data_IF_517994078942
#
_entry.id   IF_517994078942
#
_cell.length_a   1.000
_cell.length_b   1.000
_cell.length_c   1.000
_cell.angle_alpha   90.00
_cell.angle_beta   90.00
_cell.angle_gamma   90.00
#
_symmetry.space_group_name_H-M   'P 1'
#
loop_
_entity.id
_entity.type
_entity.pdbx_description
1 polymer ?
#
# COMPACT_ATOMS: atom_id res chain seq x y z
N UNK A 1 60.63 8.15 -44.88
CA UNK A 1 60.66 6.60 -44.83
C UNK A 1 59.58 5.55 -43.76
N UNK A 2 59.82 4.29 -44.05
CA UNK A 2 58.14 3.64 -44.36
C UNK A 2 57.93 3.01 -42.79
N UNK A 3 56.53 2.75 -42.99
CA UNK A 3 56.24 1.74 -41.98
C UNK A 3 54.40 0.75 -42.58
N UNK A 4 54.92 -0.60 -42.48
CA UNK A 4 53.87 -0.87 -43.48
C UNK A 4 53.74 -2.38 -42.61
N UNK A 5 52.82 -3.04 -42.99
CA UNK A 5 51.71 -4.68 -42.12
C UNK A 5 50.37 -3.81 -41.30
N UNK A 6 49.37 -4.89 -41.81
CA UNK A 6 49.77 -6.02 -42.19
C UNK A 6 48.17 -6.03 -42.09
N UNK A 7 47.44 -7.12 -43.54
CA UNK A 7 46.26 -7.61 -43.60
C UNK A 7 46.39 -8.79 -43.30
N UNK A 8 45.06 -9.42 -42.08
CA UNK A 8 44.59 -10.48 -42.34
C UNK A 8 43.07 -10.92 -42.34
N UNK A 9 42.95 -12.18 -42.89
CA UNK A 9 41.68 -12.90 -43.27
C UNK A 9 41.41 -14.06 -43.14
N UNK A 10 40.09 -14.24 -42.97
CA UNK A 10 39.36 -16.21 -42.81
C UNK A 10 40.31 -16.83 -41.35
N UNK A 11 39.45 -17.68 -41.55
CA UNK A 11 38.38 -18.29 -42.21
C UNK A 11 37.12 -18.86 -40.95
N UNK A 12 36.21 -18.68 -41.88
CA UNK A 12 34.85 -19.33 -41.67
C UNK A 12 34.62 -20.81 -41.23
N UNK A 13 33.96 -21.75 -40.16
CA UNK A 13 33.69 -23.14 -40.78
C UNK A 13 32.74 -23.20 -41.95
N UNK A 14 32.16 -24.17 -42.54
CA UNK A 14 30.85 -24.31 -43.81
C UNK A 14 29.91 -24.96 -43.14
N UNK A 15 28.51 -24.87 -43.74
CA UNK A 15 27.45 -25.17 -43.72
C UNK A 15 27.18 -26.71 -44.62
N UNK A 16 26.38 -27.15 -44.74
CA UNK A 16 26.03 -28.14 -45.56
C UNK A 16 25.65 -29.35 -45.28
N UNK A 17 24.97 -30.76 -45.91
CA UNK A 17 23.51 -30.81 -45.32
C UNK A 17 22.74 -32.07 -45.34
N UNK A 18 21.43 -32.66 -46.35
CA UNK A 18 20.65 -32.84 -45.46
C UNK A 18 20.10 -34.17 -45.82
N UNK A 19 18.55 -34.81 -45.46
CA UNK A 19 17.16 -35.82 -45.93
C UNK A 19 17.87 -37.38 -45.47
N UNK A 20 16.71 -38.13 -45.00
CA UNK A 20 15.20 -37.97 -45.85
C UNK A 20 14.73 -39.01 -44.59
N UNK A 21 13.60 -38.99 -44.98
CA UNK A 21 12.24 -40.04 -45.31
C UNK A 21 11.79 -40.41 -44.05
N UNK A 22 10.52 -41.42 -43.20
CA UNK A 22 9.28 -40.87 -43.86
C UNK A 22 8.63 -40.92 -42.18
N UNK A 23 7.79 -41.66 -42.13
CA UNK A 23 5.99 -42.06 -42.67
C UNK A 23 4.70 -41.28 -41.50
N UNK A 24 3.90 -41.35 -42.16
CA UNK A 24 2.25 -41.25 -41.22
C UNK A 24 0.91 -39.78 -41.51
N UNK A 25 0.03 -40.27 -42.59
CA UNK A 25 -1.13 -39.82 -42.79
C UNK A 25 -2.00 -40.21 -41.86
N UNK A 26 -3.04 -39.35 -41.82
CA UNK A 26 -4.40 -39.16 -41.25
C UNK A 26 -5.58 -37.93 -41.98
N UNK A 27 -6.81 -38.35 -42.40
CA UNK A 27 -7.80 -37.14 -42.39
C UNK A 27 -9.13 -37.22 -41.67
N UNK A 28 -9.34 -36.52 -41.10
CA UNK A 28 -11.35 -36.69 -40.34
C UNK A 28 -10.74 -34.86 -39.95
N UNK A 29 -11.38 -33.87 -40.70
CA UNK A 29 -12.71 -33.70 -40.81
C UNK A 29 -13.44 -33.40 -39.73
N UNK A 30 -13.99 -31.91 -39.77
CA UNK A 30 -14.74 -31.02 -38.78
C UNK A 30 -16.13 -31.06 -39.42
N UNK A 31 -16.98 -31.65 -37.67
CA UNK A 31 -18.25 -31.37 -37.30
C UNK A 31 -18.63 -31.43 -35.66
N UNK A 32 -19.11 -30.16 -35.53
CA UNK A 32 -19.32 -29.94 -33.72
C UNK A 32 -20.31 -30.73 -33.77
N UNK A 33 -20.43 -31.56 -32.64
CA UNK A 33 -21.60 -32.36 -31.86
C UNK A 33 -22.53 -31.22 -31.35
N UNK A 34 -23.78 -31.30 -30.81
CA UNK A 34 -24.58 -30.24 -29.86
C UNK A 34 -24.87 -31.29 -28.47
N UNK A 35 -25.26 -30.83 -27.91
CA UNK A 35 -25.45 -30.87 -26.44
C UNK A 35 -24.08 -31.02 -25.36
N UNK A 36 -24.61 -30.51 -23.63
CA UNK A 36 -23.21 -30.66 -23.07
C UNK A 36 -22.83 -31.87 -22.34
N UNK A 37 -21.93 -31.99 -21.88
CA UNK A 37 -20.86 -32.69 -21.41
C UNK A 37 -21.73 -33.13 -19.66
N UNK A 38 -21.95 -34.19 -19.71
CA UNK A 38 -22.39 -35.00 -18.58
C UNK A 38 -21.22 -35.17 -17.63
N UNK A 39 -21.36 -34.60 -16.31
CA UNK A 39 -20.89 -35.23 -15.25
C UNK A 39 -20.14 -36.67 -15.21
N UNK A 40 -19.34 -37.34 -15.37
CA UNK A 40 -19.32 -38.71 -15.22
C UNK A 40 -17.83 -38.95 -14.03
N UNK A 41 -17.96 -39.72 -12.72
CA UNK A 41 -16.96 -39.61 -12.05
C UNK A 41 -16.09 -40.95 -12.02
N UNK A 42 -14.98 -41.00 -12.37
CA UNK A 42 -14.00 -42.28 -12.13
C UNK A 42 -12.88 -42.50 -11.29
N UNK A 43 -12.46 -43.40 -10.70
CA UNK A 43 -11.33 -43.58 -9.48
C UNK A 43 -10.09 -43.31 -9.68
N UNK A 44 -9.25 -42.64 -9.11
CA UNK A 44 -7.70 -43.14 -9.25
C UNK A 44 -7.15 -44.18 -8.66
N UNK A 45 -6.07 -44.75 -9.78
CA UNK A 45 -5.74 -45.82 -9.44
C UNK A 45 -4.43 -45.46 -8.44
N UNK A 46 -3.74 -46.79 -7.53
CA UNK A 46 -2.77 -46.42 -6.22
C UNK A 46 -1.09 -46.52 -7.11
N UNK A 47 -0.52 -45.89 -6.22
CA UNK A 47 0.76 -46.28 -5.93
C UNK A 47 1.79 -45.20 -6.24
N UNK A 48 2.29 -45.00 -5.22
CA UNK A 48 2.90 -44.96 -4.28
C UNK A 48 3.79 -43.52 -3.28
N UNK A 49 3.37 -44.18 -1.46
CA UNK A 49 4.24 -43.75 -0.54
C UNK A 49 4.80 -42.10 -0.61
N UNK A 50 4.78 -41.41 0.43
CA UNK A 50 4.99 -41.73 1.58
C UNK A 50 4.18 -40.54 2.89
N UNK A 51 3.20 -40.80 3.49
CA UNK A 51 2.98 -40.30 4.99
C UNK A 51 2.28 -41.33 5.55
N UNK A 52 2.89 -41.75 6.41
CA UNK A 52 1.83 -42.53 8.12
C UNK A 52 2.81 -42.33 9.09
N UNK A 53 2.39 -41.37 9.85
CA UNK A 53 3.24 -41.53 11.63
C UNK A 53 1.86 -40.52 12.64
N UNK A 54 0.70 -40.43 11.83
CA UNK A 54 -0.56 -40.00 12.89
C UNK A 54 -1.59 -40.48 12.80
N UNK A 55 -2.12 -40.67 14.29
CA UNK A 55 -3.70 -41.98 14.19
C UNK A 55 -2.46 -43.36 14.21
N UNK A 56 -2.53 -44.11 15.26
CA UNK A 56 -2.75 -45.10 15.92
C UNK A 56 -1.71 -45.57 17.25
N UNK A 57 -2.77 -44.73 18.17
CA UNK A 57 -1.87 -45.22 20.10
C UNK A 57 -3.37 -45.09 20.73
N UNK A 58 -4.38 -45.53 20.46
CA UNK A 58 -4.96 -45.86 21.25
C UNK A 58 -5.26 -47.65 21.32
N UNK A 59 -5.41 -48.13 22.66
CA UNK A 59 -5.44 -49.63 23.17
C UNK A 59 -4.06 -50.34 23.10
N UNK A 60 -3.12 -50.30 23.80
CA UNK A 60 -2.85 -51.61 24.29
C UNK A 60 -3.26 -51.83 25.81
N UNK A 61 -3.13 -52.69 26.35
CA UNK A 61 -3.58 -52.91 27.73
C UNK A 61 -2.57 -53.79 28.90
N UNK A 62 -1.87 -53.46 29.63
CA UNK A 62 -1.46 -54.40 30.92
C UNK A 62 -0.29 -55.49 30.10
N UNK A 63 1.01 -55.29 30.43
CA UNK A 63 1.69 -55.90 30.78
C UNK A 63 2.58 -56.58 32.42
N UNK A 64 2.78 -57.65 32.55
CA UNK A 64 2.86 -57.73 34.31
C UNK A 64 4.22 -58.14 34.04
N UNK A 65 5.01 -57.27 34.52
CA UNK A 65 6.91 -57.42 34.70
C UNK A 65 7.52 -56.03 35.57
N UNK A 66 7.22 -56.67 37.30
CA UNK A 66 7.76 -56.14 38.23
C UNK A 66 9.40 -55.92 38.36
N UNK A 67 9.58 -54.38 38.83
CA UNK A 67 11.16 -54.43 39.45
C UNK A 67 10.99 -53.24 40.41
N UNK A 68 11.33 -53.76 41.36
CA UNK A 68 11.43 -52.50 42.58
C UNK A 68 12.78 -51.33 42.48
N UNK A 69 12.18 -50.35 42.45
CA UNK A 69 12.92 -49.12 43.04
C UNK A 69 12.60 -48.12 43.67
N UNK A 70 13.54 -47.85 44.99
CA UNK A 70 12.66 -47.14 45.94
C UNK A 70 13.45 -45.69 46.07
N UNK A 71 12.25 -44.63 44.96
CA UNK A 71 12.71 -43.12 45.77
C UNK A 71 11.90 -42.19 45.77
N UNK A 72 12.01 -41.60 47.06
CA UNK A 72 10.50 -40.67 48.14
C UNK A 72 10.25 -39.16 47.02
N UNK A 73 8.84 -39.71 46.86
CA UNK A 73 7.87 -39.10 46.58
C UNK A 73 8.16 -37.63 46.85
N UNK A 74 8.40 -36.89 46.68
CA UNK A 74 8.18 -35.23 46.86
C UNK A 74 6.79 -34.78 46.24
N UNK A 75 6.31 -33.50 47.62
CA UNK A 75 4.88 -33.40 47.01
C UNK A 75 4.94 -32.55 45.82
N UNK A 76 3.89 -32.70 45.19
CA UNK A 76 3.35 -32.01 43.53
C UNK A 76 3.81 -30.49 44.33
N UNK A 77 4.13 -29.72 43.67
CA UNK A 77 3.88 -28.19 43.52
C UNK A 77 2.45 -27.91 43.34
N UNK A 78 1.84 -27.18 44.06
CA UNK A 78 0.77 -26.38 43.20
C UNK A 78 1.60 -25.40 42.29
N UNK A 79 0.54 -25.56 41.31
CA UNK A 79 1.07 -23.99 39.85
C UNK A 79 1.05 -23.07 41.08
N UNK A 80 2.51 -21.69 41.18
CA UNK A 80 2.29 -20.85 41.39
C UNK A 80 1.37 -19.90 40.29
N UNK A 81 0.43 -19.60 41.37
CA UNK A 81 -0.31 -18.60 40.72
C UNK A 81 0.60 -17.08 40.50
N UNK A 82 0.55 -16.48 39.32
CA UNK A 82 1.79 -15.54 39.23
C UNK A 82 0.83 -14.62 39.72
N UNK A 83 1.33 -13.17 40.11
CA UNK A 83 1.13 -12.63 40.59
C UNK A 83 -0.04 -11.46 40.23
N UNK A 84 -1.16 -11.43 40.35
CA UNK A 84 -2.35 -10.81 39.35
C UNK A 84 -1.50 -9.32 39.17
N UNK A 85 -1.22 -8.21 38.34
CA UNK A 85 -1.10 -6.77 38.47
C UNK A 85 -1.98 -6.17 39.32
N UNK A 86 -1.79 -5.13 40.08
CA UNK A 86 -2.48 -3.91 40.81
C UNK A 86 -3.71 -3.60 39.75
N UNK A 87 -3.52 -3.58 38.69
CA UNK A 87 -3.92 -3.14 37.31
C UNK A 87 -3.61 -3.08 35.80
N UNK A 88 -4.33 -3.17 34.79
CA UNK A 88 -3.82 -3.58 33.67
C UNK A 88 -4.50 -1.90 32.59
N UNK A 89 -3.90 -1.35 31.80
CA UNK A 89 -4.45 -0.81 30.69
C UNK A 89 -4.82 -1.19 29.54
N UNK A 90 -5.68 -1.31 29.24
CA UNK A 90 -6.82 -1.34 27.67
C UNK A 90 -7.16 -0.48 26.45
N UNK A 91 -7.16 -0.85 25.28
CA UNK A 91 -8.33 0.58 24.74
C UNK A 91 -8.98 -0.01 23.75
N UNK A 92 -10.35 0.78 23.69
CA UNK A 92 -11.36 0.22 21.98
C UNK A 92 -11.00 1.84 21.61
N UNK A 93 -10.85 1.20 19.99
CA UNK A 93 -11.12 2.26 19.39
C UNK A 93 -12.70 2.35 18.72
N UNK A 94 -12.83 3.35 18.58
CA UNK A 94 -14.58 3.74 18.56
C UNK A 94 -14.93 4.28 16.74
N UNK A 95 -13.21 4.81 16.08
CA UNK A 95 -13.49 5.44 15.47
C UNK A 95 -12.98 5.51 13.94
N UNK A 96 -13.59 5.23 12.71
CA UNK A 96 -13.24 4.90 11.42
C UNK A 96 -12.28 4.65 11.35
N UNK A 97 -11.60 3.22 10.07
CA UNK A 97 -10.49 3.50 9.79
C UNK A 97 -9.58 5.02 9.16
N UNK A 98 -8.14 4.80 9.47
CA UNK A 98 -8.06 6.64 9.58
C UNK A 98 -7.29 6.70 8.01
N UNK A 99 -8.25 6.86 6.95
CA UNK A 99 -8.02 7.44 6.01
C UNK A 99 -8.02 8.87 5.88
N UNK A 100 -6.69 9.35 5.26
CA UNK A 100 -6.86 11.06 4.85
C UNK A 100 -7.08 10.74 3.14
N UNK A 101 -7.99 11.94 2.99
CA UNK A 101 -9.00 12.30 1.80
C UNK A 101 -7.88 12.83 0.97
N UNK A 102 -7.77 13.00 -0.82
CA UNK A 102 -6.96 13.87 -1.20
C UNK A 102 -5.34 13.83 -0.76
N UNK A 103 -5.12 15.32 -1.31
CA UNK A 103 -3.08 15.51 -1.06
C UNK A 103 -3.23 15.86 0.08
N UNK A 104 -1.51 15.86 0.76
CA UNK A 104 -1.26 16.57 2.09
C UNK A 104 -1.58 18.27 2.48
N UNK A 105 -1.71 18.74 0.78
CA UNK A 105 -2.58 20.09 0.90
C UNK A 105 -4.00 20.33 0.98
N UNK A 106 -4.99 19.69 1.14
CA UNK A 106 -6.01 19.85 0.85
C UNK A 106 -6.77 18.45 1.62
N UNK A 107 -6.19 17.92 2.14
CA UNK A 107 -7.04 16.81 3.17
C UNK A 107 -7.01 17.64 4.53
N UNK A 108 -8.27 17.36 4.76
CA UNK A 108 -8.34 18.09 6.35
C UNK A 108 -7.82 17.00 7.44
N UNK A 109 -8.27 15.91 7.56
CA UNK A 109 -8.00 14.75 8.81
C UNK A 109 -8.48 13.37 8.39
N UNK A 110 -8.27 12.84 9.73
CA UNK A 110 -9.23 11.58 10.23
C UNK A 110 -8.99 11.59 11.66
N UNK A 111 -10.92 11.69 12.23
CA UNK A 111 -10.66 11.41 13.35
C UNK A 111 -9.85 9.94 14.04
N UNK A 112 -9.27 10.08 14.89
CA UNK A 112 -9.42 9.04 15.85
C UNK A 112 -10.14 9.14 17.41
N UNK A 113 -10.74 8.34 17.70
CA UNK A 113 -11.70 8.06 19.03
C UNK A 113 -11.77 6.51 19.74
N UNK A 114 -11.59 6.90 21.04
CA UNK A 114 -12.23 5.57 21.29
C UNK A 114 -11.96 5.84 23.58
N UNK A 115 -11.83 4.50 23.73
CA UNK A 115 -12.06 4.41 25.45
C UNK A 115 -10.44 3.99 25.84
N UNK A 116 -10.08 4.65 26.21
CA UNK A 116 -8.50 4.13 26.89
C UNK A 116 -9.42 3.65 28.60
N UNK A 117 -9.44 2.41 28.60
CA UNK A 117 -9.84 1.34 29.82
C UNK A 117 -8.42 0.81 30.62
N UNK A 118 -8.87 1.31 32.13
CA UNK A 118 -8.06 0.73 33.24
C UNK A 118 -8.49 -0.12 33.85
N UNK A 119 -8.37 -1.17 34.30
CA UNK A 119 -9.25 -2.56 35.05
C UNK A 119 -8.25 -2.79 36.11
N UNK A 120 -8.84 -2.32 36.93
CA UNK A 120 -8.35 -2.37 38.97
C UNK A 120 -8.68 -3.68 39.45
N UNK A 121 -7.52 -4.60 39.47
CA UNK A 121 -7.89 -5.51 40.34
C UNK A 121 -7.75 -5.91 41.95
N UNK A 122 -7.02 -4.96 42.36
CA UNK A 122 -7.09 -4.46 43.66
C UNK A 122 -7.95 -3.67 44.52
N UNK A 123 -8.76 -3.90 45.64
CA UNK A 123 -9.39 -3.00 46.63
C UNK A 123 -9.73 -1.35 45.72
N UNK A 124 -8.25 -1.20 46.36
CA UNK A 124 -8.49 0.69 45.78
C UNK A 124 -6.72 0.89 45.35
N UNK A 125 -6.31 1.50 44.26
CA UNK A 125 -5.22 2.04 43.90
C UNK A 125 -5.60 3.71 43.60
N UNK A 126 -4.50 4.31 43.93
CA UNK A 126 -4.37 5.72 43.44
C UNK A 126 -3.43 5.63 42.36
N UNK A 127 -4.20 6.30 41.56
CA UNK A 127 -3.15 6.53 40.03
C UNK A 127 -2.68 7.92 40.38
N UNK A 128 -1.72 8.55 39.92
CA UNK A 128 -1.27 10.02 40.42
C UNK A 128 -0.94 10.83 38.95
N UNK A 129 -0.93 10.26 37.83
CA UNK A 129 -1.13 10.74 36.48
C UNK A 129 -1.48 9.42 35.69
N UNK A 130 -2.29 10.04 34.73
CA UNK A 130 -2.68 9.19 33.24
C UNK A 130 -2.17 10.02 32.16
N UNK A 131 -1.08 10.02 31.38
CA UNK A 131 -0.96 10.76 30.04
C UNK A 131 -1.18 9.73 28.73
N UNK A 132 -1.26 10.05 27.36
CA UNK A 132 -1.32 9.20 26.29
C UNK A 132 -0.63 10.47 25.05
N UNK A 133 -0.02 9.64 24.14
CA UNK A 133 0.73 10.41 22.97
C UNK A 133 0.50 9.83 22.02
N UNK A 134 0.21 10.70 20.92
CA UNK A 134 0.33 9.99 19.64
C UNK A 134 1.38 10.18 19.12
N UNK A 135 1.94 9.66 18.41
CA UNK A 135 3.15 9.43 18.41
C UNK A 135 3.42 9.00 17.08
N UNK A 136 4.62 9.81 15.89
CA UNK A 136 5.05 9.38 14.66
C UNK A 136 6.56 9.03 15.14
N UNK A 137 7.08 7.60 14.02
CA UNK A 137 8.17 6.69 14.35
C UNK A 137 8.86 6.73 13.26
N UNK A 138 9.64 7.79 12.72
CA UNK A 138 10.39 7.19 11.13
C UNK A 138 11.92 6.68 11.81
N UNK A 139 11.75 5.21 10.97
CA UNK A 139 13.04 4.25 11.43
C UNK A 139 13.61 4.31 10.07
N UNK A 140 15.08 4.51 10.17
CA UNK A 140 16.09 4.45 9.09
C UNK A 140 16.75 3.23 9.04
N UNK A 141 16.93 2.49 7.84
CA UNK A 141 17.90 1.16 7.65
C UNK A 141 18.84 1.44 7.63
N UNK A 142 19.12 2.81 7.03
CA UNK A 142 20.71 3.18 7.22
C UNK A 142 21.29 4.06 7.56
N UNK A 143 20.86 4.50 9.17
CA UNK A 143 21.24 5.59 9.98
C UNK A 143 22.60 6.33 9.60
N UNK A 144 22.92 7.50 9.84
CA UNK A 144 24.14 8.18 9.82
C UNK A 144 25.27 7.10 10.77
N UNK A 145 24.87 6.38 11.60
CA UNK A 145 26.11 5.89 12.63
C UNK A 145 25.31 4.51 12.60
N UNK A 146 25.93 2.95 12.14
CA UNK A 146 25.47 2.06 12.65
C UNK A 146 25.07 1.61 14.02
N UNK A 147 24.45 0.95 14.69
CA UNK A 147 24.14 0.91 16.11
C UNK A 147 23.78 2.05 16.62
N UNK A 148 23.83 3.01 16.46
CA UNK A 148 23.15 4.91 17.52
C UNK A 148 21.56 4.48 17.37
N UNK A 149 20.43 4.45 18.38
CA UNK A 149 19.26 4.67 18.25
C UNK A 149 19.15 6.09 17.87
N UNK A 150 19.84 6.96 18.03
CA UNK A 150 19.32 8.40 17.76
C UNK A 150 19.40 9.02 16.42
N UNK A 151 20.17 7.90 15.36
CA UNK A 151 20.42 7.89 14.46
C UNK A 151 19.32 7.01 13.64
N UNK A 152 18.87 6.15 14.15
CA UNK A 152 18.10 5.22 13.77
C UNK A 152 16.81 5.35 13.87
N UNK A 153 16.22 5.80 14.46
CA UNK A 153 14.63 5.96 14.73
C UNK A 153 14.43 8.00 15.79
N UNK A 154 13.68 8.19 14.80
CA UNK A 154 12.95 9.56 15.45
C UNK A 154 11.57 9.71 15.51
N UNK A 155 11.38 10.22 16.86
CA UNK A 155 10.02 9.98 17.56
C UNK A 155 9.78 11.53 17.33
N UNK A 156 8.69 12.10 16.54
CA UNK A 156 7.73 12.98 16.79
C UNK A 156 6.28 12.99 17.53
N UNK A 157 5.87 13.66 18.50
CA UNK A 157 4.96 13.90 19.55
C UNK A 157 4.11 14.64 18.17
N UNK A 158 3.33 14.03 18.32
CA UNK A 158 1.48 15.14 17.55
C UNK A 158 1.12 15.83 18.26
N UNK A 159 0.21 14.79 19.32
CA UNK A 159 -0.77 15.21 20.32
C UNK A 159 -0.23 14.55 21.54
N UNK A 160 -0.82 15.59 22.95
CA UNK A 160 -0.68 14.68 23.86
C UNK A 160 -2.55 14.79 24.75
N UNK A 161 -2.70 13.60 24.84
CA UNK A 161 -3.69 13.93 26.48
C UNK A 161 -3.32 13.77 27.75
N UNK A 162 -3.85 14.75 28.85
CA UNK A 162 -3.31 14.32 30.43
C UNK A 162 -5.17 14.32 30.54
N UNK A 163 -5.14 12.96 30.74
CA UNK A 163 -6.64 12.56 31.62
C UNK A 163 -6.81 12.55 33.07
N UNK A 164 -6.02 13.05 33.66
CA UNK A 164 -6.26 13.80 35.35
C UNK A 164 -5.78 14.90 35.67
N UNK A 165 -6.04 15.26 36.38
CA UNK A 165 -5.75 16.87 37.24
C UNK A 165 -5.27 17.11 38.12
N UNK A 166 -4.63 15.39 38.58
CA UNK A 166 -4.14 15.15 40.14
C UNK A 166 -4.31 13.97 40.32
N UNK A 167 -3.87 13.35 41.72
CA UNK A 167 -4.21 11.95 41.78
C UNK A 167 -5.57 11.69 42.51
N UNK A 168 -6.03 10.69 41.95
CA UNK A 168 -6.95 10.23 42.01
C UNK A 168 -6.97 8.66 42.40
N UNK A 169 -7.83 8.24 43.48
CA UNK A 169 -8.34 6.78 43.57
C UNK A 169 -9.61 6.40 43.24
N UNK A 170 -8.82 4.79 42.68
CA UNK A 170 -10.07 3.96 42.09
C UNK A 170 -10.07 2.87 42.72
N UNK A 171 -11.41 2.63 42.36
CA UNK A 171 -11.52 0.59 43.93
C UNK A 171 -11.58 -0.26 42.46
N UNK A 172 -11.95 -0.96 43.42
CA UNK A 172 -11.85 -2.51 42.10
C UNK A 172 -12.50 -2.16 40.81
N UNK A 173 -12.59 -2.73 39.84
CA UNK A 173 -13.25 -2.53 38.79
C UNK A 173 -12.67 -1.99 37.30
N UNK A 174 -13.76 -1.56 36.45
CA UNK A 174 -13.24 -0.84 35.21
C UNK A 174 -13.69 0.18 34.90
N UNK A 175 -12.45 1.22 34.52
CA UNK A 175 -12.60 2.97 34.38
C UNK A 175 -11.89 3.28 33.15
N UNK A 176 -13.23 4.33 32.26
CA UNK A 176 -12.82 4.29 31.19
C UNK A 176 -12.62 5.58 30.94
N UNK A 177 -11.53 5.83 30.21
CA UNK A 177 -11.09 7.60 29.79
C UNK A 177 -11.23 8.14 28.30
N UNK A 178 -12.58 8.70 28.06
CA UNK A 178 -12.56 8.79 26.41
C UNK A 178 -11.91 9.83 25.94
N UNK A 179 -11.27 9.38 24.85
CA UNK A 179 -10.30 10.81 24.00
C UNK A 179 -10.77 10.14 22.78
N UNK A 180 -9.87 11.85 22.07
CA UNK A 180 -10.34 12.02 20.01
C UNK A 180 -9.63 12.67 20.25
N UNK A 181 -9.30 13.07 19.22
CA UNK A 181 -8.51 14.01 18.05
C UNK A 181 -8.64 14.23 16.68
N UNK A 182 -8.76 14.94 16.26
CA UNK A 182 -8.39 15.04 14.12
C UNK A 182 -7.10 15.05 14.54
N UNK A 183 -6.79 13.97 13.68
CA UNK A 183 -5.08 13.77 12.98
C UNK A 183 -5.15 14.61 11.91
N UNK A 184 -4.26 15.75 11.61
CA UNK A 184 -3.51 16.67 10.53
C UNK A 184 -3.69 15.79 9.17
N UNK A 185 -4.52 16.59 8.86
CA UNK A 185 -4.31 15.83 6.75
C UNK A 185 -3.07 15.98 6.25
N UNK A 186 -2.25 17.00 6.80
CA UNK A 186 -0.93 17.22 6.18
C UNK A 186 0.11 16.26 6.21
N UNK A 187 -0.50 14.93 7.18
CA UNK A 187 0.66 14.12 7.29
C UNK A 187 0.65 13.29 6.69
N UNK A 188 2.04 12.23 6.39
CA UNK A 188 2.36 10.87 5.17
C UNK A 188 1.18 10.01 5.98
N UNK A 189 1.02 9.28 5.21
CA UNK A 189 0.57 7.69 5.69
C UNK A 189 1.20 6.87 6.02
N UNK A 190 1.04 5.86 6.94
CA UNK A 190 2.09 4.61 7.48
C UNK A 190 2.63 4.13 6.26
N UNK A 191 4.21 3.63 6.28
CA UNK A 191 5.07 3.46 4.95
C UNK A 191 5.98 2.79 5.54
N UNK A 192 5.67 1.15 5.04
CA UNK A 192 6.76 0.09 5.40
C UNK A 192 8.17 0.45 4.17
N UNK A 193 8.97 1.32 3.88
CA UNK A 193 9.86 1.57 3.03
C UNK A 193 11.07 0.28 3.04
N UNK A 194 11.79 0.34 1.88
CA UNK A 194 12.79 -0.57 1.77
C UNK A 194 14.07 0.04 2.69
N UNK A 195 14.20 2.03 2.24
CA UNK A 195 15.02 2.71 2.85
C UNK A 195 14.95 2.81 4.50
N UNK A 196 13.25 3.29 4.62
CA UNK A 196 12.62 4.03 5.80
C UNK A 196 11.33 3.25 6.17
N UNK A 197 11.06 3.31 7.57
CA UNK A 197 9.94 3.13 7.40
C UNK A 197 9.27 4.32 8.52
N UNK A 198 7.88 4.47 8.48
CA UNK A 198 6.97 5.41 9.21
C UNK A 198 5.92 4.47 9.89
N UNK A 199 5.88 4.98 11.25
CA UNK A 199 5.14 4.10 12.07
C UNK A 199 4.19 4.96 12.58
N UNK A 200 2.58 4.95 12.98
CA UNK A 200 2.04 5.94 13.79
C UNK A 200 2.02 4.70 15.34
N UNK A 201 1.78 5.21 16.53
CA UNK A 201 1.77 4.46 17.68
C UNK A 201 0.70 6.16 18.96
N UNK A 202 -0.06 5.11 19.26
CA UNK A 202 -0.90 5.46 20.48
C UNK A 202 -0.21 4.72 21.39
N UNK A 203 0.62 5.96 22.80
CA UNK A 203 1.15 4.87 23.65
C UNK A 203 1.03 6.08 24.81
N UNK A 204 0.31 5.33 26.10
CA UNK A 204 -0.82 5.27 27.13
C UNK A 204 0.01 5.20 28.45
N UNK A 205 0.42 5.73 29.27
CA UNK A 205 1.48 5.51 30.46
C UNK A 205 0.56 5.77 31.47
N UNK A 206 0.25 5.04 32.90
CA UNK A 206 -0.60 5.34 33.73
C UNK A 206 0.68 5.76 35.33
N UNK A 207 0.70 6.40 35.94
CA UNK A 207 1.81 6.30 37.15
C UNK A 207 0.85 6.20 38.82
N UNK A 208 1.44 4.80 38.88
CA UNK A 208 0.70 4.45 40.17
C UNK A 208 1.45 5.21 41.27
N UNK A 209 1.12 5.63 42.65
CA UNK A 209 1.58 5.67 43.57
C UNK A 209 2.52 5.30 44.75
N UNK A 210 2.72 4.08 44.10
CA UNK A 210 3.59 3.35 44.46
C UNK A 210 5.10 3.29 43.71
N UNK A 211 5.04 4.04 42.64
CA UNK A 211 5.93 4.55 42.03
C UNK A 211 5.75 3.56 39.91
N UNK A 212 4.95 2.60 40.50
CA UNK A 212 5.13 1.44 39.33
C UNK A 212 4.28 2.47 37.70
N UNK A 213 4.45 2.46 36.72
CA UNK A 213 4.41 2.42 35.82
C UNK A 213 3.13 1.34 35.08
N UNK A 214 2.33 1.65 34.32
CA UNK A 214 1.09 0.49 33.52
C UNK A 214 1.40 1.26 32.67
N UNK A 215 1.50 0.66 31.16
CA UNK A 215 2.45 1.11 29.75
C UNK A 215 1.43 -0.05 28.80
N UNK A 216 0.57 0.79 27.96
CA UNK A 216 -0.02 0.45 26.74
C UNK A 216 0.09 1.57 25.74
N UNK A 217 0.90 -0.25 24.72
CA UNK A 217 1.09 0.84 22.93
C UNK A 217 0.17 0.44 22.06
N UNK A 218 -0.30 1.33 21.17
CA UNK A 218 -1.30 0.44 20.10
C UNK A 218 -0.60 1.27 18.82
N UNK A 219 -0.35 0.17 17.79
CA UNK A 219 -0.20 0.57 16.26
C UNK A 219 -1.19 1.25 15.54
N UNK A 220 -0.72 2.20 14.84
CA UNK A 220 -2.24 2.62 14.04
C UNK A 220 -1.79 2.78 12.44
N UNK A 221 -2.52 2.48 11.77
CA UNK A 221 -2.53 2.26 10.00
C UNK A 221 -3.29 3.64 9.48
N UNK A 222 -2.63 3.99 8.89
CA UNK A 222 -3.06 5.22 8.42
C UNK A 222 -2.59 5.50 7.10
N UNK A 223 -3.62 5.68 6.22
CA UNK A 223 -4.06 5.78 4.96
C UNK A 223 -4.10 6.92 3.96
N UNK A 224 -3.93 7.01 2.98
CA UNK A 224 -4.45 8.44 2.16
C UNK A 224 -4.83 7.93 0.54
N UNK A 225 -5.99 8.14 0.87
CA UNK A 225 -6.93 7.77 -0.77
C UNK A 225 -6.79 9.46 -1.18
N UNK A 226 -6.36 9.24 -2.88
CA UNK A 226 -6.90 10.34 -3.14
C UNK A 226 -7.98 10.31 -4.54
N UNK A 227 -8.98 11.04 -4.35
CA UNK A 227 -10.30 10.86 -4.90
C UNK A 227 -9.42 10.84 -6.66
N UNK A 228 -10.50 10.45 -7.53
CA UNK A 228 -10.07 10.17 -8.85
C UNK A 228 -10.47 11.27 -9.59
N UNK A 229 -9.96 11.82 -10.11
CA UNK A 229 -9.86 13.45 -11.27
C UNK A 229 -10.42 12.63 -12.56
N UNK A 230 -10.19 13.66 -13.86
CA UNK A 230 -10.46 13.00 -15.01
C UNK A 230 -8.99 12.18 -15.56
N UNK A 231 -9.50 11.43 -16.79
CA UNK A 231 -8.59 10.54 -17.44
C UNK A 231 -6.90 11.84 -17.40
N UNK A 232 -5.79 11.45 -17.52
CA UNK A 232 -4.26 11.89 -17.47
C UNK A 232 -4.53 11.52 -19.57
N UNK A 233 -4.28 12.97 -20.21
CA UNK A 233 -3.92 13.11 -21.39
C UNK A 233 -2.24 13.38 -21.21
N UNK A 234 -1.20 12.49 -21.84
CA UNK A 234 0.53 13.12 -22.01
C UNK A 234 0.57 13.04 -23.63
N UNK A 235 1.25 13.41 -24.32
CA UNK A 235 2.06 13.45 -25.22
C UNK A 235 3.65 13.52 -25.30
N UNK A 236 4.54 12.81 -26.36
CA UNK A 236 5.29 12.78 -26.11
C UNK A 236 5.84 12.63 -27.53
N UNK A 237 7.13 13.19 -27.75
CA UNK A 237 7.90 13.52 -29.20
C UNK A 237 9.01 13.24 -29.59
N UNK A 238 9.37 12.37 -29.99
CA UNK A 238 10.70 11.49 -30.27
C UNK A 238 11.76 11.50 -31.26
N UNK A 239 12.42 12.88 -30.94
CA UNK A 239 13.57 13.56 -31.95
C UNK A 239 14.72 12.49 -31.87
N UNK A 240 15.39 12.15 -32.81
CA UNK A 240 15.03 12.85 -34.44
C UNK A 240 14.08 12.39 -35.23
N UNK A 241 13.15 11.75 -34.64
CA UNK A 241 11.99 11.40 -35.77
C UNK A 241 11.01 11.87 -35.38
N UNK A 242 10.21 11.81 -36.50
CA UNK A 242 8.14 12.65 -36.26
C UNK A 242 7.89 11.59 -35.42
N UNK A 243 7.89 10.57 -34.71
CA UNK A 243 7.34 9.70 -34.26
C UNK A 243 6.75 10.84 -33.12
N UNK A 244 5.64 10.55 -32.53
CA UNK A 244 4.81 11.49 -31.33
C UNK A 244 4.31 9.72 -30.80
N UNK A 245 4.40 9.89 -29.68
CA UNK A 245 3.55 8.97 -28.49
C UNK A 245 2.36 9.93 -27.74
N UNK A 246 0.92 10.04 -27.92
CA UNK A 246 0.09 10.26 -27.23
C UNK A 246 -0.44 8.62 -26.77
N UNK A 247 -0.75 9.51 -25.06
CA UNK A 247 -1.25 8.35 -24.26
C UNK A 247 -2.22 8.90 -23.11
N UNK A 248 -3.68 8.37 -22.58
CA UNK A 248 -4.13 8.30 -21.82
C UNK A 248 -4.19 7.14 -20.94
N UNK A 249 -4.40 7.76 -20.07
CA UNK A 249 -4.05 6.64 -18.13
C UNK A 249 -5.27 7.49 -17.16
N UNK A 250 -5.29 6.43 -16.50
CA UNK A 250 -6.45 6.72 -15.19
C UNK A 250 -5.66 7.83 -14.33
N UNK A 251 -6.10 8.91 -13.36
CA UNK A 251 -6.00 10.11 -12.75
C UNK A 251 -5.00 8.99 -11.87
N UNK A 252 -5.14 8.38 -11.02
CA UNK A 252 -4.93 7.74 -10.26
C UNK A 252 -4.82 5.84 -9.97
N UNK A 253 -3.97 4.77 -9.75
CA UNK A 253 -3.94 3.66 -9.77
C UNK A 253 -3.94 3.20 -8.17
N UNK A 254 -4.33 1.69 -8.15
CA UNK A 254 -3.94 0.86 -6.76
C UNK A 254 -3.23 -0.11 -6.61
N UNK A 255 -2.55 -0.62 -5.45
CA UNK A 255 -1.87 -1.36 -5.34
C UNK A 255 -2.36 -2.81 -6.26
N UNK A 256 -3.23 -3.21 -5.67
CA UNK A 256 -4.10 -4.43 -6.02
C UNK A 256 -4.69 -4.53 -7.56
N UNK A 257 -4.88 -3.08 -7.86
CA UNK A 257 -5.84 -2.88 -8.78
C UNK A 257 -4.82 -3.08 -10.42
N UNK A 258 -5.34 -3.47 -11.28
CA UNK A 258 -5.24 -3.00 -12.89
C UNK A 258 -5.94 -1.84 -13.78
N UNK A 259 -5.28 -1.53 -14.31
CA UNK A 259 -5.64 -0.54 -14.96
C UNK A 259 -5.09 -0.67 -16.45
N UNK A 260 -6.34 0.20 -17.55
CA UNK A 260 -6.21 0.55 -18.69
C UNK A 260 -4.88 1.46 -19.19
N UNK A 261 -4.71 1.41 -20.54
CA UNK A 261 -3.50 2.21 -21.17
C UNK A 261 -3.73 2.04 -22.46
N UNK A 262 -4.11 3.13 -22.61
CA UNK A 262 -4.71 3.59 -24.36
C UNK A 262 -3.43 4.69 -24.81
N UNK A 263 -2.40 4.07 -25.71
CA UNK A 263 -1.74 5.00 -26.74
C UNK A 263 -1.86 4.81 -28.18
N UNK A 264 -1.42 5.71 -28.53
CA UNK A 264 -1.42 6.39 -30.31
C UNK A 264 -0.28 6.53 -30.35
N UNK A 265 0.72 5.86 -31.60
CA UNK A 265 2.00 6.52 -32.24
C UNK A 265 1.73 6.80 -33.56
N UNK A 266 1.71 8.23 -33.45
CA UNK A 266 1.18 9.15 -34.66
C UNK A 266 2.34 8.89 -35.24
N UNK A 267 2.88 9.58 -36.75
CA UNK A 267 3.68 9.98 -37.56
C UNK A 267 4.44 8.90 -37.55
N UNK A 268 3.99 8.11 -37.83
CA UNK A 268 4.64 6.43 -38.46
C UNK A 268 4.91 6.18 -40.12
N UNK A 269 4.14 6.83 -40.72
CA UNK A 269 4.86 7.04 -42.43
C UNK A 269 5.16 8.29 -43.16
N UNK A 270 6.32 8.03 -43.72
CA UNK A 270 6.75 9.34 -44.81
C UNK A 270 6.65 8.69 -45.76
N UNK A 271 5.55 9.37 -46.36
CA UNK A 271 5.41 9.35 -47.85
C UNK A 271 6.59 10.12 -48.87
N UNK A 272 7.70 9.69 -49.94
CA UNK A 272 7.82 10.08 -50.93
C UNK A 272 7.67 9.69 -52.75
N UNK A 273 8.58 10.45 -53.66
CA UNK A 273 7.98 10.70 -54.64
C UNK A 273 7.47 9.30 -55.18
N UNK A 274 8.09 8.04 -55.01
CA UNK A 274 8.02 6.86 -55.57
C UNK A 274 7.53 5.64 -54.46
N UNK A 275 8.04 6.24 -52.96
CA UNK A 275 7.86 5.27 -52.02
C UNK A 275 7.57 5.61 -50.75
N UNK A 276 6.59 4.75 -49.77
CA UNK A 276 6.00 5.19 -48.53
C UNK A 276 7.65 4.20 -47.52
N UNK A 277 8.42 5.36 -46.39
CA UNK A 277 8.74 5.01 -45.45
C UNK A 277 8.03 3.92 -44.44
N UNK A 278 8.08 3.78 -43.59
CA UNK A 278 7.19 3.29 -42.55
C UNK A 278 7.70 2.69 -41.08
N UNK A 279 7.41 3.87 -40.27
CA UNK A 279 7.73 2.96 -38.75
C UNK A 279 6.62 1.62 -38.35
N UNK A 280 7.19 0.59 -38.37
CA UNK A 280 6.19 -0.60 -37.37
C UNK A 280 6.86 -0.74 -35.97
N UNK A 281 5.84 -0.90 -35.42
CA UNK A 281 5.63 -2.02 -33.93
C UNK A 281 6.20 -2.91 -33.66
N UNK A 282 7.26 -3.55 -33.45
CA UNK A 282 7.63 -4.87 -33.36
C UNK A 282 7.82 -5.75 -31.67
N UNK A 283 7.61 -4.59 -30.75
CA UNK A 283 7.45 -5.09 -29.37
C UNK A 283 7.14 -3.96 -28.93
N UNK A 284 6.71 -4.10 -27.54
CA UNK A 284 6.20 -2.79 -26.84
C UNK A 284 6.23 -3.30 -25.35
N UNK A 285 7.32 -3.18 -24.05
CA UNK A 285 7.40 -3.28 -23.06
C UNK A 285 6.97 -2.49 -22.15
N UNK A 286 6.18 -2.48 -20.74
CA UNK A 286 6.35 -1.64 -19.69
C UNK A 286 6.58 -1.86 -18.28
N UNK A 287 7.19 -1.31 -17.84
CA UNK A 287 7.50 -1.44 -16.43
C UNK A 287 6.93 -0.57 -15.37
N UNK A 288 6.37 -0.94 -14.22
CA UNK A 288 6.14 0.49 -13.51
C UNK A 288 7.65 -0.13 -12.06
N UNK A 289 8.26 2.09 -12.23
CA UNK A 289 9.09 1.85 -11.49
C UNK A 289 8.66 2.77 -10.01
N UNK A 290 8.79 2.15 -8.94
CA UNK A 290 8.96 2.94 -7.49
C UNK A 290 10.18 3.21 -7.02
N UNK A 291 10.51 4.73 -7.30
CA UNK A 291 11.39 5.47 -6.24
C UNK A 291 10.92 6.11 -4.94
N UNK A 292 11.83 5.40 -4.01
CA UNK A 292 11.85 5.63 -2.84
C UNK A 292 13.19 7.35 -1.96
N UNK A 293 12.96 8.00 -1.46
CA UNK A 293 14.19 8.92 -1.45
C UNK A 293 13.45 9.24 0.36
N UNK A 294 14.40 8.46 0.60
CA UNK A 294 14.21 9.85 2.37
C UNK A 294 15.92 10.32 2.79
N UNK A 295 15.70 11.12 3.73
CA UNK A 295 17.18 11.82 4.60
C UNK A 295 17.15 10.92 5.74
N UNK A 296 18.66 10.31 6.13
CA UNK A 296 18.98 9.86 7.40
C UNK A 296 19.64 10.62 8.02
N UNK A 297 18.74 11.39 9.18
CA UNK A 297 19.35 12.14 10.00
C UNK A 297 20.47 12.33 10.79
N UNK A 298 21.52 12.97 11.12
CA UNK A 298 22.25 12.71 11.99
C UNK A 298 22.23 13.44 13.63
N UNK A 299 22.21 12.76 14.25
CA UNK A 299 22.16 12.96 16.13
C UNK A 299 23.45 14.32 15.82
N UNK A 300 23.18 14.73 16.86
CA UNK A 300 24.25 15.76 17.61
C UNK A 300 25.21 14.88 17.97
N UNK A 301 25.79 14.15 18.36
CA UNK A 301 27.25 13.15 18.34
C UNK A 301 27.45 13.10 16.95
N UNK A 302 27.10 13.00 16.13
CA UNK A 302 27.36 12.42 14.37
C UNK A 302 27.28 13.55 13.60
N UNK A 303 26.97 15.00 14.13
CA UNK A 303 26.62 15.73 13.26
C UNK A 303 27.89 16.29 12.16
N UNK A 304 28.80 16.12 12.75
CA UNK A 304 30.38 15.96 12.20
C UNK A 304 30.71 15.49 10.75
N UNK A 305 29.82 13.89 10.98
CA UNK A 305 30.57 13.18 9.67
C UNK A 305 29.42 13.56 8.73
N UNK A 306 28.15 14.18 8.72
CA UNK A 306 27.45 14.93 7.32
C UNK A 306 27.72 16.55 7.19
N UNK A 307 28.89 16.64 8.12
CA UNK A 307 29.49 18.31 7.75
C UNK A 307 28.50 19.29 8.43
N UNK A 308 27.77 19.26 9.32
CA UNK A 308 27.42 20.38 10.46
C UNK A 308 26.14 19.71 11.09
N UNK A 309 25.20 20.49 12.00
CA UNK A 309 23.92 20.24 12.45
C UNK A 309 23.09 20.49 11.61
N UNK A 310 21.74 19.69 11.35
CA UNK A 310 20.85 19.33 10.99
C UNK A 310 20.53 18.80 9.05
N UNK A 311 22.14 18.21 9.12
CA UNK A 311 22.41 17.61 7.65
C UNK A 311 22.14 15.69 7.85
N UNK A 312 21.91 15.29 6.98
CA UNK A 312 21.91 13.83 6.80
C UNK A 312 22.15 13.49 5.56
N UNK A 313 22.55 12.26 5.34
CA UNK A 313 22.54 11.82 3.87
C UNK A 313 21.17 11.06 3.19
N UNK A 314 20.91 11.67 2.18
CA UNK A 314 20.04 11.33 1.42
C UNK A 314 20.35 9.88 0.76
N UNK A 315 19.31 9.10 0.58
CA UNK A 315 19.45 7.73 0.43
C UNK A 315 17.75 7.35 -0.59
N UNK A 316 18.48 7.40 -1.84
CA UNK A 316 17.71 6.97 -3.32
C UNK A 316 17.81 5.69 -3.70
N UNK A 317 16.55 4.83 -3.88
CA UNK A 317 16.56 3.40 -4.17
C UNK A 317 15.05 3.79 -5.11
N UNK A 318 15.69 2.98 -6.52
CA UNK A 318 14.40 2.86 -7.40
C UNK A 318 14.35 1.45 -7.59
N UNK A 319 13.45 0.59 -7.65
CA UNK A 319 13.07 -0.93 -8.27
C UNK A 319 11.91 -0.89 -8.89
N UNK A 320 11.65 -1.68 -9.51
CA UNK A 320 10.75 -1.65 -10.82
C UNK A 320 9.47 -2.84 -10.15
N UNK A 321 8.41 -2.55 -10.03
CA UNK A 321 7.53 -3.44 -9.13
C UNK A 321 5.99 -4.44 -9.96
N UNK A 322 6.70 -4.08 -11.38
CA UNK A 322 5.74 -4.61 -12.11
C UNK A 322 6.58 -4.70 -13.75
N UNK A 323 6.23 -5.56 -14.58
CA UNK A 323 6.60 -5.53 -15.90
C UNK A 323 6.16 -6.67 -16.59
N UNK A 324 6.06 -6.36 -17.80
CA UNK A 324 5.45 -7.06 -19.04
C UNK A 324 5.95 -7.01 -20.41
N UNK A 325 5.37 -7.81 -21.18
CA UNK A 325 6.41 -7.53 -22.99
C UNK A 325 4.91 -8.03 -23.49
N UNK A 326 4.72 -6.90 -23.74
CA UNK A 326 3.12 -6.88 -24.98
C UNK A 326 3.02 -7.62 -26.44
N UNK A 327 3.26 -8.44 -26.83
CA UNK A 327 3.57 -9.00 -28.24
C UNK A 327 2.10 -8.72 -29.57
N UNK A 328 1.19 -8.39 -28.91
CA UNK A 328 0.05 -8.72 -29.08
C UNK A 328 -0.98 -7.29 -28.97
N UNK A 329 -2.17 -6.51 -29.73
CA UNK A 329 -2.58 -5.94 -29.14
C UNK A 329 -2.36 -4.17 -29.33
N UNK A 330 -1.72 -4.21 -31.10
CA UNK A 330 -1.60 -2.56 -31.69
C UNK A 330 -2.22 -3.34 -32.92
N UNK A 331 -3.19 -2.34 -33.52
CA UNK A 331 -3.45 -1.97 -34.35
C UNK A 331 -2.83 -0.97 -35.73
N UNK A 332 -2.61 -0.86 -36.57
CA UNK A 332 -1.35 0.05 -37.41
C UNK A 332 -2.23 0.66 -38.98
N UNK A 333 -2.76 1.36 -39.33
CA UNK A 333 -3.00 2.12 -40.15
C UNK A 333 -1.78 3.33 -40.61
N UNK A 334 -1.51 2.42 -41.90
CA UNK A 334 -0.06 3.44 -42.52
C UNK A 334 -1.29 4.43 -43.93
N UNK A 335 -2.38 4.43 -43.66
CA UNK A 335 -2.46 5.41 -44.76
C UNK A 335 -3.32 7.02 -43.78
N UNK A 336 -3.63 6.52 -42.48
CA UNK A 336 -3.46 7.87 -41.55
C UNK A 336 -1.90 8.04 -40.76
N UNK A 337 -1.26 6.82 -40.72
CA UNK A 337 0.23 7.69 -40.20
C UNK A 337 -0.14 7.10 -38.91
N UNK A 338 -0.99 6.39 -37.95
CA UNK A 338 -1.16 5.85 -36.91
C UNK A 338 -0.82 4.50 -36.47
N UNK A 339 -0.40 4.36 -35.52
CA UNK A 339 -0.31 3.11 -34.42
C UNK A 339 -0.93 3.03 -33.16
N UNK A 340 -2.21 2.83 -33.28
CA UNK A 340 -2.96 2.58 -31.77
C UNK A 340 -3.11 0.83 -30.91
N UNK A 341 -2.87 0.97 -29.85
CA UNK A 341 -2.07 0.22 -28.98
C UNK A 341 -2.96 0.66 -27.71
N UNK A 342 -3.95 -1.05 -27.44
CA UNK A 342 -3.99 -0.48 -25.54
C UNK A 342 -4.21 -2.06 -24.88
N UNK A 343 -3.06 -1.84 -23.35
CA UNK A 343 -2.85 -2.83 -22.62
C UNK A 343 -3.52 -2.10 -21.21
N UNK A 344 -3.45 -3.75 -20.30
CA UNK A 344 -3.41 -3.49 -19.31
C UNK A 344 -2.14 -3.31 -18.57
N UNK A 345 -2.17 -2.55 -17.63
CA UNK A 345 -0.73 -2.34 -16.66
C UNK A 345 -1.37 -2.85 -14.87
N UNK A 346 -0.82 -3.58 -14.17
CA UNK A 346 -0.87 -3.67 -12.82
C UNK A 346 0.11 -3.33 -12.07
N UNK A 347 0.34 -3.71 -11.17
CA UNK A 347 1.61 -3.78 -9.91
C UNK A 347 1.32 -5.39 -9.49
N UNK A 348 2.58 -5.75 -8.92
CA UNK A 348 2.98 -7.09 -8.55
C UNK A 348 2.95 -6.91 -7.23
N UNK A 349 1.81 -7.33 -6.87
CA UNK A 349 1.57 -7.44 -5.08
C UNK A 349 2.92 -8.36 -4.47
N UNK A 350 3.33 -8.87 -4.82
CA UNK A 350 4.74 -10.04 -4.18
C UNK A 350 5.82 -9.02 -3.95
N UNK A 351 6.36 -8.13 -4.50
CA UNK A 351 7.09 -6.74 -4.07
C UNK A 351 7.02 -5.96 -3.20
N UNK A 352 5.23 -6.24 -2.74
CA UNK A 352 4.64 -4.99 -1.53
C UNK A 352 5.00 -3.42 -1.92
N UNK A 353 4.45 -3.60 -3.03
CA UNK A 353 4.36 -1.97 -4.26
C UNK A 353 3.57 -0.52 -2.50
N UNK A 354 4.21 -0.10 -2.87
CA UNK A 354 4.01 1.55 -1.98
C UNK A 354 2.81 2.16 -2.38
N UNK A 355 2.10 3.06 -1.50
CA UNK A 355 1.35 4.38 -1.80
C UNK A 355 2.43 5.06 -2.14
N UNK A 356 1.91 6.11 -2.69
CA UNK A 356 2.88 7.50 -2.91
C UNK A 356 2.21 8.55 -1.90
N UNK A 357 3.23 9.19 -1.84
CA UNK A 357 3.76 9.73 -0.39
C UNK A 357 4.82 10.51 -0.58
N UNK A 358 4.68 12.14 0.55
CA UNK A 358 5.42 13.25 0.85
C UNK A 358 5.87 13.27 1.95
N UNK A 359 6.27 14.00 2.83
CA UNK A 359 6.71 14.12 4.30
C UNK A 359 7.07 15.51 4.32
N UNK A 360 7.31 16.25 5.43
CA UNK A 360 8.37 16.65 5.74
C UNK A 360 9.78 16.80 6.31
N UNK A 361 9.37 15.85 6.51
CA UNK A 361 11.34 14.56 7.16
C UNK A 361 12.09 14.91 5.73
N UNK A 362 11.09 14.69 4.06
CA UNK A 362 11.86 14.60 2.92
C UNK A 362 11.98 13.32 2.65
N UNK A 363 10.59 12.41 3.08
CA UNK A 363 10.73 10.94 2.81
C UNK A 363 9.83 11.49 1.57
N UNK A 364 9.80 10.47 0.27
CA UNK A 364 8.99 10.25 -0.65
C UNK A 364 9.21 8.90 -1.29
N UNK A 365 8.03 8.61 -1.72
CA UNK A 365 7.56 7.42 -2.61
C UNK A 365 6.59 8.06 -3.88
N UNK A 366 7.25 7.68 -4.97
CA UNK A 366 6.87 8.11 -6.18
C UNK A 366 6.75 6.97 -7.53
N UNK A 367 6.00 6.88 -8.42
CA UNK A 367 6.00 5.75 -9.20
C UNK A 367 5.32 6.37 -10.62
N UNK A 368 6.08 5.65 -11.74
CA UNK A 368 6.77 6.34 -13.05
C UNK A 368 6.16 4.60 -13.73
N UNK A 369 5.36 4.99 -14.84
CA UNK A 369 5.09 4.16 -16.10
C UNK A 369 6.19 4.32 -17.20
N UNK A 370 6.90 3.36 -16.92
CA UNK A 370 8.10 3.22 -18.33
C UNK A 370 7.64 2.84 -19.13
N UNK A 371 7.33 2.83 -20.34
CA UNK A 371 6.78 2.38 -21.70
C UNK A 371 8.07 2.18 -22.52
N UNK A 372 8.57 1.20 -23.55
CA UNK A 372 9.51 1.38 -24.36
C UNK A 372 8.86 0.38 -25.38
N UNK A 373 9.39 1.11 -26.62
CA UNK A 373 8.74 0.57 -28.14
C UNK A 373 9.71 0.52 -28.56
N UNK A 374 9.61 -0.86 -29.70
CA UNK A 374 11.07 -1.27 -30.81
C UNK A 374 10.09 -0.86 -31.56
N UNK A 375 10.68 -0.11 -32.62
CA UNK A 375 9.91 0.20 -34.03
C UNK A 375 11.06 -0.07 -35.09
N UNK A 376 11.00 -0.86 -36.30
CA UNK A 376 11.67 -1.14 -37.23
C UNK A 376 10.94 -0.20 -38.18
N UNK A 377 11.81 0.04 -39.25
CA UNK A 377 11.63 1.07 -40.83
C UNK A 377 11.55 -0.41 -41.88
N UNK A 378 10.00 -0.30 -42.61
CA UNK A 378 10.09 -0.91 -43.76
C UNK A 378 9.98 0.29 -44.62
N UNK A 379 10.56 0.24 -45.84
CA UNK A 379 9.65 0.50 -47.65
C UNK A 379 9.11 -0.37 -47.91
N UNK A 380 8.16 0.51 -48.75
CA UNK A 380 7.28 0.48 -49.49
C UNK A 380 6.83 0.91 -51.06
N UNK A 381 7.12 0.49 -51.82
CA UNK A 381 6.59 0.95 -53.30
C UNK A 381 5.09 1.66 -53.27
N UNK A 382 5.00 3.06 -53.84
CA UNK A 382 3.80 3.47 -53.44
C UNK A 382 2.76 2.81 -54.60
N UNK A 383 3.13 2.06 -55.16
CA UNK A 383 2.25 1.10 -56.48
C UNK A 383 1.66 -0.11 -55.99
N UNK A 384 2.58 -0.45 -55.08
CA UNK A 384 2.10 -1.44 -54.18
C UNK A 384 2.45 -1.51 -52.17
N UNK A 385 1.69 -0.79 -51.68
CA UNK A 385 2.17 -0.82 -50.04
C UNK A 385 2.16 -1.56 -49.30
N UNK A 386 1.50 -3.08 -49.96
CA UNK A 386 1.17 -4.70 -49.34
C UNK A 386 2.54 -5.42 -49.37
N UNK A 387 3.96 -4.84 -50.05
CA UNK A 387 4.99 -5.20 -50.41
C UNK A 387 6.17 -4.55 -49.88
N UNK A 388 6.20 -4.39 -48.89
CA UNK A 388 7.06 -3.83 -47.85
C UNK A 388 8.33 -4.71 -47.78
N UNK A 389 9.18 -3.98 -47.64
CA UNK A 389 10.62 -4.62 -47.31
C UNK A 389 11.64 -4.12 -46.20
N UNK A 390 11.84 -5.15 -45.17
CA UNK A 390 11.91 -4.01 -43.92
C UNK A 390 13.96 -3.60 -44.35
N UNK A 391 13.86 -2.54 -44.11
CA UNK A 391 15.33 -1.74 -44.10
C UNK A 391 16.44 -2.31 -43.11
N UNK A 392 16.15 -3.00 -42.49
CA UNK A 392 16.98 -3.08 -41.21
C UNK A 392 17.47 -2.27 -39.76
N UNK A 393 16.98 -0.55 -40.29
CA UNK A 393 17.04 0.38 -39.44
C UNK A 393 16.27 -0.27 -38.12
N UNK A 394 16.01 -0.04 -36.91
CA UNK A 394 15.38 0.36 -35.72
C UNK A 394 15.55 1.14 -34.95
N UNK A 395 14.73 1.49 -34.36
CA UNK A 395 14.83 2.55 -32.70
C UNK A 395 14.20 1.95 -31.71
N UNK A 396 14.86 2.14 -30.53
CA UNK A 396 13.97 1.52 -29.22
C UNK A 396 13.39 3.30 -28.71
N UNK A 397 12.28 3.48 -28.26
CA UNK A 397 11.49 4.87 -27.85
C UNK A 397 11.11 4.51 -26.74
N UNK A 398 11.55 5.30 -25.68
CA UNK A 398 11.22 4.85 -24.11
C UNK A 398 10.78 6.40 -24.27
N UNK A 399 9.77 5.95 -22.68
CA UNK A 399 9.00 7.34 -22.62
C UNK A 399 8.82 7.11 -20.99
N UNK A 400 8.28 8.02 -19.79
CA UNK A 400 7.56 7.76 -18.58
C UNK A 400 6.71 8.63 -18.48
N UNK A 401 5.86 8.42 -17.47
CA UNK A 401 4.69 8.93 -16.97
C UNK A 401 4.20 8.75 -15.85
N UNK A 402 4.25 9.87 -14.74
CA UNK A 402 3.95 9.71 -13.53
C UNK A 402 2.19 9.25 -13.13
N UNK A 403 2.46 7.52 -12.37
CA UNK A 403 0.98 6.95 -11.92
C UNK A 403 1.78 7.56 -10.31
N UNK A 404 0.41 8.02 -10.39
CA UNK A 404 -0.29 8.65 -9.01
C UNK A 404 -0.94 6.86 -7.96
N UNK A 405 -0.25 6.33 -7.27
CA UNK A 405 -0.58 5.08 -6.61
C UNK A 405 -1.07 5.37 -5.10
N UNK A 406 -2.05 4.56 -5.42
CA UNK A 406 -3.14 5.50 -3.84
C UNK A 406 -3.77 4.25 -3.39
N UNK A 407 -3.62 4.38 -2.33
CA UNK A 407 -5.13 3.63 -1.16
C UNK A 407 -6.42 3.56 -2.16
N UNK A 408 -7.08 2.91 -1.88
CA UNK A 408 -8.80 3.15 -1.89
C UNK A 408 -9.74 3.57 -0.89
N UNK A 409 -10.42 4.22 -1.26
CA UNK A 409 -11.26 4.83 0.09
C UNK A 409 -12.22 3.97 0.69
N UNK A 410 -12.44 2.97 0.25
CA UNK A 410 -13.03 1.36 0.97
C UNK A 410 -14.44 2.32 1.45
N UNK A 411 -14.95 2.01 2.57
CA UNK A 411 -16.33 2.77 3.34
C UNK A 411 -15.61 3.71 3.78
N UNK A 412 -14.21 4.33 4.09
CA UNK A 412 -14.44 6.00 4.93
C UNK A 412 -15.33 6.72 3.93
N UNK A 413 -15.33 8.11 4.96
CA UNK A 413 -16.05 9.19 4.08
C UNK A 413 -14.96 10.22 4.28
N UNK A 414 -14.64 11.36 3.74
CA UNK A 414 -13.88 12.81 4.35
C UNK A 414 -14.75 13.50 5.77
N UNK A 415 -14.05 13.66 6.64
CA UNK A 415 -13.74 14.58 7.39
C UNK A 415 -14.85 15.41 7.54
N UNK A 416 -14.73 16.41 5.93
CA UNK A 416 -16.03 17.30 5.56
C UNK A 416 -17.20 17.17 4.96
N UNK A 417 -17.21 15.80 4.74
CA UNK A 417 -18.55 15.09 4.23
C UNK A 417 -19.42 14.64 4.92
N UNK A 418 -18.61 13.79 6.34
CA UNK A 418 -19.09 13.44 7.78
C UNK A 418 -20.00 14.78 8.71
N UNK A 419 -19.49 16.05 8.10
CA UNK A 419 -20.39 17.54 8.89
C UNK A 419 -21.28 17.74 8.43
N UNK A 420 -22.58 17.73 9.05
CA UNK A 420 -23.79 18.14 9.02
C UNK A 420 -23.96 19.24 8.62
N UNK A 421 -24.83 19.30 7.38
CA UNK A 421 -25.21 20.60 6.45
C UNK A 421 -25.09 21.46 7.43
N UNK A 422 -24.67 23.14 7.26
CA UNK A 422 -24.64 23.96 7.80
C UNK A 422 -26.05 24.36 7.47
N UNK A 423 -26.65 24.82 8.41
CA UNK A 423 -28.41 25.35 8.35
C UNK A 423 -27.90 27.13 8.06
N UNK A 424 -27.66 27.90 7.65
CA UNK A 424 -27.35 29.67 7.40
C UNK A 424 -28.72 29.62 8.08
N UNK A 425 -30.04 29.37 8.09
CA UNK A 425 -31.32 30.04 8.87
C UNK A 425 -31.30 29.27 9.99
N UNK A 426 -30.63 28.78 11.34
CA UNK A 426 -31.26 28.81 11.97
C UNK A 426 -31.13 29.83 13.13
N UNK A 427 -32.08 30.28 13.05
CA UNK A 427 -32.74 31.62 13.66
C UNK A 427 -32.74 31.52 15.42
N UNK A 428 -32.35 32.86 16.18
CA UNK A 428 -31.83 33.14 17.61
C UNK A 428 -32.57 32.10 18.48
N UNK A 429 -31.39 31.35 19.20
CA UNK A 429 -32.57 30.51 20.18
C UNK A 429 -33.40 30.37 20.65
N UNK A 430 -34.30 29.29 20.67
CA UNK A 430 -35.67 29.10 20.82
C UNK A 430 -36.52 30.18 21.84
N UNK A 431 -37.63 30.60 21.52
CA UNK A 431 -37.66 32.14 21.97
C UNK A 431 -37.95 31.72 23.75
N UNK A 432 -37.17 32.49 24.05
CA UNK A 432 -37.00 32.60 25.25
C UNK A 432 -38.93 32.62 26.19
N UNK A 433 -39.03 31.97 26.95
CA UNK A 433 -40.41 31.97 27.75
C UNK A 433 -40.38 33.42 28.71
N UNK A 434 -40.09 34.39 28.22
CA UNK A 434 -40.37 35.74 29.29
C UNK A 434 -41.48 36.72 28.39
N UNK A 435 -42.44 36.59 28.40
CA UNK A 435 -43.45 37.29 27.78
C UNK A 435 -44.54 37.16 28.93
N UNK A 436 -44.88 38.56 29.58
CA UNK A 436 -46.00 38.73 30.55
C UNK A 436 -47.03 37.39 30.26
N UNK A 437 -47.82 37.14 30.84
CA UNK A 437 -48.83 36.26 30.60
C UNK A 437 -50.16 37.03 30.32
N UNK A 438 -50.14 37.80 29.34
CA UNK A 438 -51.90 38.70 29.40
C UNK A 438 -52.74 37.59 29.07
N UNK A 439 -53.18 36.91 29.71
CA UNK A 439 -53.97 35.61 29.88
C UNK A 439 -54.96 36.07 30.95
N UNK A 440 -56.26 35.62 30.87
CA UNK A 440 -57.25 35.40 32.36
C UNK A 440 -56.42 34.90 33.05
N UNK A 441 -56.31 35.25 34.47
CA UNK A 441 -55.28 34.89 35.58
C UNK A 441 -56.01 33.30 35.84
N UNK A 442 -54.89 32.15 35.34
CA UNK A 442 -55.19 30.74 35.90
C UNK A 442 -55.57 30.60 37.32
N UNK A 443 -57.14 30.13 37.33
CA UNK A 443 -57.56 29.91 38.83
C UNK A 443 -56.36 29.07 38.97
N UNK A 444 -56.05 29.21 40.43
CA UNK A 444 -55.11 28.54 41.22
C UNK A 444 -56.13 27.17 42.04
N UNK A 445 -56.73 26.44 41.39
CA UNK A 445 -57.67 25.53 41.99
C UNK A 445 -56.42 24.28 42.34
N UNK A 446 -55.81 24.89 43.46
CA UNK A 446 -55.04 24.28 44.45
C UNK A 446 -56.35 23.56 44.84
N UNK A 447 -56.18 21.95 44.22
CA UNK A 447 -56.75 20.82 45.04
C UNK A 447 -55.59 19.82 46.15
N UNK A 448 -55.80 20.14 47.07
CA UNK A 448 -55.10 20.21 48.11
C UNK A 448 -55.23 18.64 48.24
N UNK A 449 -54.02 18.13 47.95
CA UNK A 449 -53.33 16.77 48.18
C UNK A 449 -53.59 16.02 49.62
N UNK A 450 -54.31 16.36 50.43
CA UNK A 450 -54.31 15.61 51.34
C UNK A 450 -54.13 14.20 51.45
N UNK A 451 -52.85 13.85 51.85
CA UNK A 451 -52.40 12.92 52.40
C UNK A 451 -52.72 12.77 53.61
N UNK A 452 -54.06 12.30 54.13
CA UNK A 452 -54.45 11.72 55.41
C UNK A 452 -53.60 10.69 56.60
N UNK A 453 -54.14 10.45 57.50
CA UNK A 453 -52.54 9.80 58.86
C UNK A 453 -52.63 8.87 58.45
#
# INVERSE_FOLDING_TARGET
>A
MPGRLLSLVRPAPASSPPLDQLKGQKKHSDIPPLFPPVYSVERPSQKNKSQESLVMEAFKRHGLGGRQNSFKKSPKASPKAEPQPAAILNMVVESPPLVFFNSPQTSTGAIISGLLNLEVHEPNVTLEKMEMRLLAVVTTKKPVHQHCPDCTSQTTEIHKWEFLRGAVQLHFGQHSFPFSHLIPGHLPATTHGQITTLDYYLDAVGTLSNGKKLEYKRALDIKRSIVPGPDKHSIRIFPPTNLTASVKLPPVVHPIGDFGVEMRLSGVTQTKDDSQSRWRLRKLNWRIEETQKSISPACPKHANKVGGEGKGILHDDTRTIASEEVKTGWKTDFTEGNIDCEFRARCNIAHNPLCDMDSQSGMSVRHNLVIEMVVAEEWAPLKKLSQATPTGAARVLRTQFHLVLTERSGMGISWDEEQPPLYEDVPASPPTYIGDYDGPPLHDEHDELHLGP
#
